data_IF_605655750173
#
_entry.id   IF_605655750173
#
_cell.length_a   1.000
_cell.length_b   1.000
_cell.length_c   1.000
_cell.angle_alpha   90.00
_cell.angle_beta   90.00
_cell.angle_gamma   90.00
#
_symmetry.space_group_name_H-M   'P 1'
#
loop_
_entity.id
_entity.type
_entity.pdbx_description
1 polymer ?
#
# COMPACT_ATOMS: atom_id res chain seq x y z
N UNK A 1 2.64 5.95 5.30
CA UNK A 1 1.18 6.78 5.67
C UNK A 1 2.52 7.58 6.24
N UNK A 2 2.52 8.98 6.62
CA UNK A 2 3.31 10.19 7.40
C UNK A 2 2.24 11.02 7.96
N UNK A 3 2.23 10.45 9.40
CA UNK A 3 0.93 10.65 10.27
C UNK A 3 1.67 12.09 11.09
N UNK A 4 1.49 12.82 10.72
CA UNK A 4 1.75 14.13 11.83
C UNK A 4 1.31 14.50 13.08
N UNK A 5 1.34 13.95 14.51
CA UNK A 5 0.63 13.76 15.72
C UNK A 5 1.90 14.88 16.53
N UNK A 6 1.32 16.08 16.77
CA UNK A 6 1.47 16.90 17.86
C UNK A 6 2.72 15.83 18.91
N UNK A 7 3.34 16.23 19.74
CA UNK A 7 4.11 16.03 21.17
C UNK A 7 3.64 15.71 22.00
N UNK A 8 2.04 16.65 22.13
CA UNK A 8 1.41 16.91 23.38
C UNK A 8 0.46 15.17 23.57
N UNK A 9 0.24 15.55 22.07
CA UNK A 9 -1.09 14.35 22.06
C UNK A 9 -0.39 12.67 21.47
N UNK A 10 0.55 12.42 20.70
CA UNK A 10 1.76 11.82 21.72
C UNK A 10 2.41 11.22 23.16
N UNK A 11 2.30 12.23 23.83
CA UNK A 11 2.56 11.74 25.39
C UNK A 11 1.29 11.48 26.16
N UNK A 12 -0.19 12.04 25.65
CA UNK A 12 -1.02 11.60 26.22
C UNK A 12 -1.22 10.22 25.82
N UNK A 13 -1.67 9.48 24.67
CA UNK A 13 -1.48 8.52 24.34
C UNK A 13 -0.66 7.54 24.75
N UNK A 14 0.98 8.23 25.14
CA UNK A 14 1.67 6.83 25.41
C UNK A 14 1.57 6.77 26.86
N UNK A 15 1.13 7.51 27.56
CA UNK A 15 0.30 7.21 28.84
C UNK A 15 -0.69 7.01 29.12
N UNK A 16 -1.54 6.14 28.21
CA UNK A 16 -2.43 5.41 28.28
C UNK A 16 -1.99 3.93 28.56
N UNK A 17 -0.93 3.97 27.60
CA UNK A 17 -0.75 2.15 27.80
C UNK A 17 0.80 2.03 28.96
N UNK A 18 1.40 3.36 29.10
CA UNK A 18 1.93 2.82 30.42
C UNK A 18 1.58 3.17 31.74
N UNK A 19 0.83 1.96 31.95
CA UNK A 19 0.40 1.11 33.25
C UNK A 19 1.14 1.34 34.52
N UNK A 20 1.93 1.73 34.09
CA UNK A 20 3.28 1.32 35.33
C UNK A 20 3.59 2.72 35.73
N UNK A 21 3.20 3.85 34.82
CA UNK A 21 4.67 4.81 34.74
C UNK A 21 5.66 4.91 34.55
N UNK A 22 6.55 3.68 34.04
CA UNK A 22 8.14 3.63 34.25
C UNK A 22 8.79 4.55 33.30
N UNK A 23 7.61 5.16 31.96
CA UNK A 23 8.21 6.16 30.89
C UNK A 23 8.82 5.21 29.91
N UNK A 24 8.67 3.53 29.93
CA UNK A 24 8.44 2.34 28.97
C UNK A 24 7.33 1.99 28.74
N UNK A 25 7.21 1.50 27.61
CA UNK A 25 6.16 0.51 27.10
C UNK A 25 6.60 -1.17 26.87
N UNK A 26 6.36 -2.14 27.14
CA UNK A 26 6.83 -3.56 26.53
C UNK A 26 6.00 -3.60 24.86
N UNK A 27 6.47 -5.03 24.50
CA UNK A 27 5.81 -5.11 22.72
C UNK A 27 4.28 -5.05 22.84
N UNK A 28 3.56 -5.89 24.28
CA UNK A 28 2.42 -5.52 24.06
C UNK A 28 1.16 -3.98 24.11
N UNK A 29 2.43 -3.37 25.49
CA UNK A 29 1.99 -2.51 25.18
C UNK A 29 2.20 -1.39 23.82
N UNK A 30 3.02 -1.73 23.13
CA UNK A 30 3.67 -1.12 21.96
C UNK A 30 2.03 -1.47 21.03
N UNK A 31 2.15 -2.02 20.62
CA UNK A 31 0.90 -3.08 19.64
C UNK A 31 -0.18 -1.92 20.16
N UNK A 32 -0.61 -1.72 21.52
CA UNK A 32 -1.95 -1.25 21.88
C UNK A 32 -1.98 0.28 21.28
N UNK A 33 -0.63 0.64 22.06
CA UNK A 33 -0.27 2.29 20.96
C UNK A 33 -0.53 2.18 19.68
N UNK A 34 0.16 1.78 18.73
CA UNK A 34 0.07 1.35 17.51
C UNK A 34 -1.65 1.12 17.30
N UNK A 35 -1.90 0.16 17.35
CA UNK A 35 -3.48 0.13 17.09
C UNK A 35 -4.56 1.40 17.04
N UNK A 36 -4.27 1.99 18.60
CA UNK A 36 -4.57 3.46 19.07
C UNK A 36 -4.28 5.13 18.28
N UNK A 37 -2.92 4.92 17.88
CA UNK A 37 -2.49 5.77 17.08
C UNK A 37 -3.30 5.78 15.67
N UNK A 38 -2.93 4.66 15.03
CA UNK A 38 -3.39 3.78 13.57
C UNK A 38 -5.12 3.63 13.61
N UNK A 39 -5.54 3.85 14.67
CA UNK A 39 -7.25 3.14 14.35
C UNK A 39 -8.20 3.84 13.45
N UNK A 40 -8.54 2.62 12.66
CA UNK A 40 -9.71 2.22 11.77
C UNK A 40 -10.51 3.70 11.17
N UNK A 41 -11.08 4.14 12.58
CA UNK A 41 -12.02 5.24 12.23
C UNK A 41 -11.01 6.43 12.00
N UNK A 42 -9.91 6.86 12.26
CA UNK A 42 -9.44 7.98 11.90
C UNK A 42 -8.76 7.86 9.98
N UNK A 43 -8.23 6.56 10.30
CA UNK A 43 -7.55 6.08 8.48
C UNK A 43 -8.93 6.03 7.25
N UNK A 44 -9.78 5.56 7.79
CA UNK A 44 -11.31 5.47 6.83
C UNK A 44 -11.55 7.13 6.38
N UNK A 45 -11.78 7.04 4.84
CA UNK A 45 -12.91 7.95 4.16
C UNK A 45 -14.30 7.64 4.59
N UNK A 46 -14.96 8.86 4.67
CA UNK A 46 -16.31 8.22 4.87
C UNK A 46 -17.07 7.48 3.80
N UNK A 47 -16.23 7.52 2.86
CA UNK A 47 -16.88 6.74 1.62
C UNK A 47 -16.30 5.73 1.75
N UNK A 48 -15.42 5.10 2.59
CA UNK A 48 -15.02 3.53 2.43
C UNK A 48 -16.18 3.23 3.36
N UNK A 49 -16.61 3.62 4.61
CA UNK A 49 -17.23 3.92 5.74
C UNK A 49 -18.79 3.29 5.48
N UNK A 50 -19.10 3.58 4.72
CA UNK A 50 -20.43 2.97 4.41
C UNK A 50 -20.31 1.67 3.47
N UNK A 51 -19.32 1.13 3.90
CA UNK A 51 -19.18 -0.77 3.51
C UNK A 51 -18.97 -1.47 4.81
N UNK A 52 -18.60 -0.65 5.71
CA UNK A 52 -18.79 -1.59 7.14
C UNK A 52 -19.88 -1.26 8.14
N UNK A 53 -20.93 -2.36 8.19
CA UNK A 53 -21.79 -2.41 9.03
C UNK A 53 -21.80 -1.61 10.33
N UNK A 54 -22.36 -0.41 10.82
CA UNK A 54 -21.85 -0.06 12.13
C UNK A 54 -22.17 -0.71 13.13
N UNK A 55 -23.55 -1.30 13.29
CA UNK A 55 -23.72 -2.25 14.49
C UNK A 55 -22.57 -3.64 14.44
N UNK A 56 -21.96 -3.93 13.95
CA UNK A 56 -20.68 -5.13 14.13
C UNK A 56 -19.72 -4.81 13.51
N UNK A 57 -19.22 -3.40 13.22
CA UNK A 57 -17.99 -3.31 12.60
C UNK A 57 -17.27 -3.97 11.64
N UNK A 58 -18.36 -4.89 10.73
CA UNK A 58 -17.66 -5.61 9.84
C UNK A 58 -17.92 -5.26 8.53
N UNK A 59 -16.81 -5.80 7.46
CA UNK A 59 -17.63 -5.98 6.12
C UNK A 59 -17.57 -7.18 5.49
N UNK A 60 -18.89 -7.52 5.73
CA UNK A 60 -19.54 -8.54 4.59
C UNK A 60 -18.85 -8.99 3.64
N UNK A 61 -18.87 -9.88 2.90
CA UNK A 61 -18.81 -10.38 1.49
C UNK A 61 -19.01 -9.33 0.29
N UNK A 62 -20.40 -10.00 0.71
CA UNK A 62 -21.73 -8.61 -0.31
C UNK A 62 -20.90 -6.86 -0.37
N UNK A 63 -20.82 -6.80 0.76
CA UNK A 63 -20.14 -5.28 1.15
C UNK A 63 -19.01 -5.21 0.24
N UNK A 64 -17.76 -6.39 0.28
CA UNK A 64 -16.56 -5.93 -0.54
C UNK A 64 -16.95 -6.01 -1.46
N UNK A 65 -17.74 -6.99 -2.16
CA UNK A 65 -18.02 -7.33 -3.79
C UNK A 65 -18.26 -5.63 -4.04
N UNK A 66 -19.15 -4.78 -3.59
CA UNK A 66 -20.00 -3.56 -4.03
C UNK A 66 -18.32 -3.27 -3.73
N UNK A 67 -18.09 -3.01 -2.50
CA UNK A 67 -16.85 -2.32 -2.72
C UNK A 67 -15.97 -2.67 -4.24
N UNK A 68 -15.77 -3.81 -4.32
CA UNK A 68 -14.44 -3.52 -5.28
C UNK A 68 -15.11 -3.35 -6.73
N UNK A 69 -16.53 -3.67 -7.00
CA UNK A 69 -16.57 -3.45 -8.46
C UNK A 69 -16.95 -1.75 -8.36
N UNK A 70 -16.87 -1.33 -7.57
CA UNK A 70 -17.90 0.70 -7.63
C UNK A 70 -16.64 1.24 -7.37
N UNK A 71 -15.59 1.11 -6.60
CA UNK A 71 -14.40 1.69 -6.10
C UNK A 71 -13.40 1.30 -6.72
N UNK A 72 -13.05 0.06 -7.01
CA UNK A 72 -11.38 -0.37 -7.29
C UNK A 72 -12.14 -0.47 -8.66
N UNK A 73 -13.10 -0.81 -9.36
CA UNK A 73 -13.49 -1.48 -10.73
C UNK A 73 -12.76 -2.40 -11.29
N UNK A 74 -13.07 -3.37 -10.07
CA UNK A 74 -12.91 -5.01 -10.77
C UNK A 74 -13.49 -5.65 -10.54
N UNK A 75 -14.09 -6.20 -11.70
CA UNK A 75 -15.33 -7.17 -11.88
C UNK A 75 -15.20 -8.23 -11.76
N UNK A 76 -14.80 -8.81 -10.16
CA UNK A 76 -14.35 -10.71 -9.91
C UNK A 76 -15.49 -10.96 -9.91
N UNK A 77 -15.77 -12.16 -10.29
CA UNK A 77 -16.63 -13.19 -9.40
C UNK A 77 -16.70 -13.42 -8.03
N UNK A 78 -17.96 -13.71 -7.56
CA UNK A 78 -18.05 -13.90 -5.94
C UNK A 78 -17.33 -14.81 -5.54
N UNK A 79 -17.45 -15.84 -5.88
CA UNK A 79 -16.35 -17.44 -5.41
C UNK A 79 -15.04 -16.79 -5.53
N UNK A 80 -14.58 -16.07 -6.56
CA UNK A 80 -13.15 -15.89 -6.48
C UNK A 80 -12.77 -14.62 -5.38
N UNK A 81 -13.93 -14.11 -4.99
CA UNK A 81 -13.50 -13.01 -3.87
C UNK A 81 -13.45 -13.48 -2.62
N UNK A 82 -14.67 -14.32 -2.47
CA UNK A 82 -14.60 -15.19 -1.06
C UNK A 82 -13.38 -16.07 -1.14
N UNK A 83 -12.75 -16.82 -1.95
CA UNK A 83 -11.42 -17.50 -1.51
C UNK A 83 -10.28 -16.21 -1.97
N UNK A 84 -10.33 -15.32 -2.46
CA UNK A 84 -9.31 -14.25 -1.91
C UNK A 84 -9.41 -13.96 -0.04
N UNK A 85 -10.52 -13.56 -0.11
CA UNK A 85 -10.85 -12.91 1.40
C UNK A 85 -10.71 -14.24 2.52
N UNK A 86 -10.92 -15.40 2.15
CA UNK A 86 -10.11 -16.77 2.89
C UNK A 86 -8.47 -16.47 3.20
N UNK A 87 -7.70 -16.33 1.77
CA UNK A 87 -6.34 -16.29 1.31
C UNK A 87 -6.22 -15.34 2.39
N UNK A 88 -6.87 -13.97 2.14
CA UNK A 88 -5.88 -12.98 2.96
C UNK A 88 -5.81 -13.25 4.79
N UNK A 89 -7.28 -13.27 5.46
CA UNK A 89 -7.64 -13.70 7.03
C UNK A 89 -6.38 -15.02 7.35
N UNK A 90 -6.17 -15.89 6.50
CA UNK A 90 -5.44 -16.90 7.10
C UNK A 90 -5.72 -17.47 8.10
N UNK A 91 -6.98 -17.12 8.84
CA UNK A 91 -7.55 -17.57 9.72
C UNK A 91 -8.33 -19.12 9.72
N UNK A 92 -7.82 -20.34 9.98
CA UNK A 92 -8.08 -21.06 9.97
C UNK A 92 -9.39 -22.16 10.86
N UNK A 93 -9.38 -20.96 11.91
CA UNK A 93 -10.38 -20.87 13.12
C UNK A 93 -11.38 -20.49 13.26
N UNK A 94 -12.02 -19.63 12.04
CA UNK A 94 -13.45 -18.59 11.64
C UNK A 94 -14.29 -19.64 10.82
N UNK A 95 -14.93 -20.89 11.43
CA UNK A 95 -15.93 -21.67 10.91
C UNK A 95 -17.00 -21.03 10.46
N UNK A 96 -17.13 -20.02 9.92
CA UNK A 96 -18.06 -19.20 9.07
C UNK A 96 -18.45 -19.85 7.27
N UNK A 97 -19.47 -19.84 7.27
CA UNK A 97 -20.05 -20.18 5.96
C UNK A 97 -19.20 -19.01 4.93
N UNK A 98 -19.92 -17.91 5.06
CA UNK A 98 -19.19 -16.36 4.07
C UNK A 98 -18.01 -15.75 5.53
N UNK A 99 -16.88 -15.48 4.23
CA UNK A 99 -16.34 -14.84 5.08
C UNK A 99 -16.26 -13.15 5.58
N UNK A 100 -16.07 -12.87 6.51
CA UNK A 100 -15.95 -11.01 6.57
C UNK A 100 -15.04 -10.47 7.18
N UNK A 101 -14.77 -9.50 6.94
CA UNK A 101 -13.83 -8.78 7.62
C UNK A 101 -14.08 -8.03 8.61
N UNK A 102 -13.05 -7.52 9.65
CA UNK A 102 -13.48 -6.20 10.63
C UNK A 102 -13.25 -5.25 10.17
N UNK A 103 -13.49 -4.38 10.55
CA UNK A 103 -13.18 -3.11 9.99
C UNK A 103 -11.69 -2.59 10.18
N UNK A 104 -10.83 -3.32 11.23
CA UNK A 104 -9.56 -3.54 11.45
C UNK A 104 -8.89 -4.20 10.13
N UNK A 105 -9.20 -5.75 9.81
CA UNK A 105 -8.71 -6.84 8.80
C UNK A 105 -8.96 -5.75 7.26
N UNK A 106 -10.16 -4.86 7.19
CA UNK A 106 -10.74 -4.10 5.92
C UNK A 106 -9.16 -3.22 5.74
N UNK A 107 -9.45 -2.03 6.96
CA UNK A 107 -7.74 -1.40 7.42
C UNK A 107 -6.50 -2.06 6.29
N UNK A 108 -6.58 -3.07 6.87
CA UNK A 108 -5.46 -4.17 6.58
C UNK A 108 -4.83 -4.16 5.27
N UNK A 109 -6.44 -4.45 4.92
CA UNK A 109 -6.26 -5.41 2.94
C UNK A 109 -6.23 -4.08 2.38
N UNK A 110 -6.40 -2.59 2.44
CA UNK A 110 -6.56 -1.68 1.63
C UNK A 110 -5.23 -1.50 1.54
N UNK A 111 -4.10 -1.71 3.05
CA UNK A 111 -2.60 -0.95 2.46
C UNK A 111 -1.90 -2.36 2.73
N UNK A 112 -2.61 -3.36 1.97
CA UNK A 112 -1.65 -4.95 1.44
C UNK A 112 -1.25 -4.83 0.08
N UNK A 113 -0.77 -6.11 -0.03
CA UNK A 113 -0.34 -6.10 -1.60
C UNK A 113 -0.84 -6.82 -2.37
N UNK A 114 -2.36 -7.20 -1.57
CA UNK A 114 -3.20 -7.47 -2.52
C UNK A 114 -4.42 -6.22 -2.97
N UNK A 115 -3.91 -4.90 -2.69
CA UNK A 115 -4.40 -4.04 -3.03
C UNK A 115 -3.48 -3.08 -3.49
N UNK A 116 -2.64 -3.26 -3.95
CA UNK A 116 -1.28 -2.45 -4.47
C UNK A 116 -2.17 -1.95 -5.59
N UNK A 117 -1.75 -0.59 -5.87
CA UNK A 117 -1.57 0.23 -7.03
C UNK A 117 -1.01 -0.37 -8.52
N UNK A 118 0.24 -1.21 -8.27
CA UNK A 118 1.24 -1.46 -9.16
C UNK A 118 0.43 -2.93 -9.42
N UNK A 119 0.11 -3.30 -11.01
CA UNK A 119 -0.43 -3.98 -11.78
C UNK A 119 1.10 -5.09 -12.00
N UNK A 120 1.74 -5.95 -11.13
CA UNK A 120 2.63 -6.37 -11.33
C UNK A 120 2.94 -6.84 -12.46
N UNK A 121 1.84 -7.76 -13.11
CA UNK A 121 2.04 -9.07 -14.25
C UNK A 121 2.33 -7.59 -15.37
N UNK A 122 2.10 -5.93 -15.25
CA UNK A 122 2.48 -4.99 -16.14
C UNK A 122 4.07 -4.92 -15.96
N UNK A 123 4.48 -5.11 -14.98
CA UNK A 123 6.28 -4.79 -14.05
C UNK A 123 7.01 -5.96 -15.11
N UNK A 124 6.30 -7.05 -15.41
CA UNK A 124 7.47 -7.64 -16.47
C UNK A 124 7.21 -8.16 -17.90
N UNK A 125 8.12 -8.16 -18.69
CA UNK A 125 8.16 -8.11 -20.09
C UNK A 125 6.98 -8.59 -20.71
N UNK A 126 5.84 -7.80 -20.81
CA UNK A 126 4.68 -7.96 -21.27
C UNK A 126 4.62 -7.64 -22.94
N UNK A 127 5.77 -7.03 -23.85
CA UNK A 127 5.69 -6.35 -24.80
C UNK A 127 6.21 -7.65 -25.99
N UNK A 128 6.11 -7.41 -27.08
CA UNK A 128 6.30 -8.45 -28.35
C UNK A 128 7.46 -7.36 -28.46
N UNK A 129 8.63 -8.12 -28.24
CA UNK A 129 9.99 -7.63 -28.39
C UNK A 129 10.96 -8.11 -29.50
N UNK A 130 9.90 -8.26 -30.51
CA UNK A 130 10.49 -8.91 -32.02
C UNK A 130 10.44 -7.95 -32.86
N UNK A 131 9.61 -6.62 -32.81
CA UNK A 131 9.34 -5.31 -33.69
C UNK A 131 10.85 -4.95 -34.07
N UNK A 132 11.02 -4.14 -35.08
CA UNK A 132 11.94 -3.44 -35.28
C UNK A 132 12.08 -2.16 -34.26
N UNK A 133 13.56 -1.41 -34.18
CA UNK A 133 13.87 -0.77 -32.71
C UNK A 133 13.13 0.62 -32.59
N UNK A 134 12.44 0.91 -33.81
CA UNK A 134 11.38 2.64 -34.41
C UNK A 134 9.93 2.07 -33.56
N UNK A 135 9.54 0.82 -33.22
CA UNK A 135 8.18 0.82 -32.44
C UNK A 135 8.59 1.12 -31.34
N UNK A 136 9.48 0.78 -30.28
CA UNK A 136 9.65 1.20 -29.25
C UNK A 136 9.75 2.72 -28.43
N UNK A 137 9.66 2.84 -27.65
CA UNK A 137 9.97 4.25 -26.49
C UNK A 137 11.42 3.77 -26.09
N UNK A 138 12.22 4.35 -26.34
CA UNK A 138 13.52 3.91 -25.35
C UNK A 138 13.79 4.40 -24.48
N UNK A 139 14.18 4.28 -23.39
CA UNK A 139 14.45 5.70 -21.90
C UNK A 139 16.29 5.88 -22.33
N UNK A 140 16.35 7.03 -22.76
CA UNK A 140 17.37 7.54 -22.81
C UNK A 140 18.18 8.65 -21.96
N UNK A 141 19.24 8.63 -21.58
CA UNK A 141 20.06 9.01 -20.57
C UNK A 141 20.54 10.64 -21.22
N UNK A 142 20.98 11.53 -21.25
CA UNK A 142 21.94 12.66 -21.87
C UNK A 142 23.23 12.50 -21.07
N UNK A 143 23.86 12.91 -21.22
CA UNK A 143 24.72 13.22 -20.08
C UNK A 143 25.24 12.78 -19.05
N UNK A 144 25.07 11.22 -18.94
CA UNK A 144 25.11 10.40 -17.88
C UNK A 144 26.71 10.49 -16.93
N UNK A 145 27.54 11.06 -17.69
CA UNK A 145 28.58 11.19 -16.87
C UNK A 145 28.88 12.56 -16.07
N UNK A 146 27.73 13.41 -15.92
CA UNK A 146 27.79 14.77 -15.47
C UNK A 146 26.76 15.41 -14.49
N UNK A 147 26.94 15.19 -12.97
CA UNK A 147 26.02 15.63 -11.91
C UNK A 147 25.70 17.08 -11.59
N UNK A 148 26.40 17.97 -12.54
CA UNK A 148 26.34 19.21 -12.21
C UNK A 148 26.63 20.41 -13.49
N UNK A 149 26.49 20.79 -13.66
CA UNK A 149 26.54 22.11 -15.39
C UNK A 149 27.83 22.43 -14.73
N UNK A 150 28.59 22.84 -13.76
CA UNK A 150 30.22 23.61 -13.73
C UNK A 150 30.85 22.56 -13.21
N UNK A 151 31.05 21.09 -13.64
CA UNK A 151 31.72 20.36 -13.19
C UNK A 151 32.30 19.42 -14.88
N UNK A 152 32.50 19.45 -15.98
CA UNK A 152 32.83 18.90 -17.20
C UNK A 152 33.57 17.70 -17.15
N UNK A 153 34.44 17.72 -16.24
CA UNK A 153 35.87 16.98 -16.20
C UNK A 153 35.45 15.27 -14.98
N UNK A 154 34.79 15.43 -14.38
CA UNK A 154 34.60 14.19 -13.65
C UNK A 154 33.26 13.50 -14.30
N UNK A 155 34.34 11.90 -15.10
CA UNK A 155 32.92 11.16 -14.64
C UNK A 155 33.27 10.53 -14.11
N UNK A 156 31.82 10.35 -13.40
CA UNK A 156 31.67 9.10 -12.19
C UNK A 156 31.64 7.96 -12.62
N UNK A 157 32.00 6.86 -12.40
CA UNK A 157 31.83 5.34 -12.64
C UNK A 157 30.62 4.76 -12.17
N UNK A 158 29.93 5.36 -11.09
CA UNK A 158 28.97 5.14 -10.12
C UNK A 158 27.73 5.92 -10.45
N UNK A 159 27.39 6.93 -11.62
CA UNK A 159 26.17 7.07 -12.03
C UNK A 159 25.70 6.17 -13.51
N UNK A 160 26.43 5.70 -14.19
CA UNK A 160 26.28 4.68 -14.63
C UNK A 160 25.11 3.17 -14.55
N UNK A 161 25.34 2.96 -13.19
CA UNK A 161 24.75 2.04 -12.30
C UNK A 161 23.45 2.23 -11.95
N UNK A 162 23.27 4.08 -11.80
CA UNK A 162 21.78 4.71 -11.44
C UNK A 162 21.39 4.86 -12.75
N UNK A 163 22.00 5.69 -13.66
CA UNK A 163 21.87 5.95 -14.68
C UNK A 163 20.11 4.57 -15.09
N UNK A 164 19.99 3.73 -15.03
CA UNK A 164 19.41 2.66 -14.91
C UNK A 164 18.36 2.79 -13.85
N UNK A 165 17.68 3.78 -12.99
CA UNK A 165 17.30 4.12 -12.30
C UNK A 165 16.83 5.77 -11.83
N UNK A 166 17.61 6.55 -12.52
CA UNK A 166 16.81 7.90 -12.43
C UNK A 166 17.24 8.73 -13.69
N UNK A 167 15.93 9.39 -14.29
CA UNK A 167 15.84 10.43 -15.78
C UNK A 167 15.86 9.59 -16.91
N UNK A 168 14.40 9.53 -16.71
CA UNK A 168 13.67 9.29 -17.59
C UNK A 168 13.41 10.84 -18.71
N UNK A 169 14.19 11.12 -19.55
CA UNK A 169 13.46 12.20 -20.77
C UNK A 169 13.46 11.42 -21.94
N UNK A 170 11.83 11.70 -22.01
CA UNK A 170 10.94 11.33 -22.94
C UNK A 170 11.59 12.38 -24.85
N UNK A 171 12.54 11.80 -24.84
CA UNK A 171 13.01 12.79 -26.22
C UNK A 171 12.60 12.02 -27.30
N UNK A 172 11.57 13.16 -27.97
CA UNK A 172 10.34 13.22 -29.05
C UNK A 172 11.55 13.08 -30.12
N UNK A 173 11.73 12.59 -31.09
CA UNK A 173 12.10 12.54 -32.63
C UNK A 173 10.61 12.60 -33.21
#
# INVERSE_FOLDING_TARGET
INYKLSTSKLKELFQLVDTKTLGEIGYDGFVHFYHSLMSSDKLLPETLKSYINDDSKIVTLRSFCNFLLTVQKEPIDDNLISAKMRNFLQDAKRETQEPYFTQQEFVDYLFSKDNQILDVTKCELNQDMTRPLNHYWISSSHNTCVTTPTLQNTCFRRLNSKASYLDVVFCFC
#
